data_IF_862644360709
#
_entry.id   IF_862644360709
#
_cell.length_a   1.000
_cell.length_b   1.000
_cell.length_c   1.000
_cell.angle_alpha   90.00
_cell.angle_beta   90.00
_cell.angle_gamma   90.00
#
_symmetry.space_group_name_H-M   'P 1'
#
loop_
_entity.id
_entity.type
_entity.pdbx_description
1 polymer ?
#
# COMPACT_ATOMS: atom_id res chain seq x y z
N UNK A 1 -11.80 12.11 -22.95
CA UNK A 1 -11.14 12.24 -21.42
C UNK A 1 -12.24 12.34 -20.47
N UNK A 2 -12.26 10.94 -19.90
CA UNK A 2 -13.52 11.11 -18.55
C UNK A 2 -12.82 12.05 -17.59
N UNK A 3 -13.87 12.61 -17.07
CA UNK A 3 -13.29 13.36 -16.15
C UNK A 3 -13.02 12.51 -14.65
N UNK A 4 -12.71 13.00 -14.15
CA UNK A 4 -11.33 12.27 -12.82
C UNK A 4 -12.87 11.84 -12.08
N UNK A 5 -12.92 10.21 -11.81
CA UNK A 5 -13.54 10.04 -10.48
C UNK A 5 -13.27 10.56 -9.62
N UNK A 6 -13.69 11.43 -8.74
CA UNK A 6 -13.55 12.00 -7.08
C UNK A 6 -13.58 10.84 -6.52
N UNK A 7 -12.59 10.22 -6.20
CA UNK A 7 -12.57 9.53 -5.16
C UNK A 7 -13.75 9.90 -3.56
N UNK A 8 -13.83 9.14 -3.29
CA UNK A 8 -15.36 9.10 -1.75
C UNK A 8 -13.83 9.58 -0.55
N UNK A 9 -12.68 9.22 -0.65
CA UNK A 9 -11.96 9.59 0.08
C UNK A 9 -11.67 11.21 0.20
N UNK A 10 -11.63 11.84 1.63
CA UNK A 10 -11.54 13.21 2.08
C UNK A 10 -9.91 13.64 1.04
N UNK A 11 -9.84 14.67 0.82
CA UNK A 11 -8.18 15.12 0.05
C UNK A 11 -7.19 15.16 1.44
N UNK A 12 -7.75 15.79 1.86
CA UNK A 12 -6.74 15.71 3.29
C UNK A 12 -6.88 14.22 4.21
N UNK A 13 -5.76 13.47 4.61
CA UNK A 13 -5.82 12.05 5.57
C UNK A 13 -6.67 11.97 6.87
N UNK A 14 -7.22 11.45 7.02
CA UNK A 14 -7.90 11.58 7.96
C UNK A 14 -7.02 11.36 9.61
N UNK A 15 -7.14 12.32 10.35
CA UNK A 15 -6.29 12.20 12.02
C UNK A 15 -6.41 10.75 12.47
N UNK A 16 -5.62 10.03 12.69
CA UNK A 16 -5.60 8.78 14.00
C UNK A 16 -4.41 8.42 13.75
N UNK A 17 -4.58 6.83 14.11
CA UNK A 17 -3.24 5.74 13.85
C UNK A 17 -3.15 5.26 12.81
N UNK A 18 -2.03 5.39 12.03
CA UNK A 18 -1.70 4.64 10.53
C UNK A 18 -0.36 3.68 10.70
N UNK A 19 -0.57 2.99 10.59
CA UNK A 19 0.41 1.33 10.11
C UNK A 19 0.83 1.27 9.19
N UNK A 20 2.29 1.71 8.93
CA UNK A 20 3.39 1.71 7.85
C UNK A 20 3.67 -0.46 8.12
N UNK A 21 3.16 -0.57 7.28
CA UNK A 21 2.27 -2.47 7.18
C UNK A 21 3.81 -2.65 6.30
N UNK A 22 4.26 -4.09 6.64
CA UNK A 22 5.42 -4.67 6.66
C UNK A 22 5.22 -5.47 5.81
N UNK A 23 6.24 -5.92 4.69
CA UNK A 23 6.20 -6.63 3.50
C UNK A 23 6.31 -8.18 3.56
N UNK A 24 5.38 -9.09 2.93
CA UNK A 24 5.56 -11.15 3.56
C UNK A 24 6.32 -11.01 2.41
N UNK A 25 7.42 -11.98 2.34
CA UNK A 25 8.07 -12.91 1.26
C UNK A 25 7.90 -14.30 1.35
N UNK A 26 7.90 -15.18 0.49
CA UNK A 26 8.37 -16.68 -0.05
C UNK A 26 9.74 -16.56 0.76
N UNK A 27 10.06 -17.52 1.55
CA UNK A 27 11.36 -17.35 1.95
C UNK A 27 11.99 -18.65 0.50
N UNK A 28 11.46 -19.50 0.44
CA UNK A 28 11.55 -20.23 -0.95
C UNK A 28 12.11 -19.79 -2.06
N UNK A 29 11.16 -18.88 -2.76
CA UNK A 29 11.23 -18.47 -3.50
C UNK A 29 11.97 -16.68 -4.00
N UNK A 30 12.08 -16.20 -2.83
CA UNK A 30 12.52 -14.24 -2.84
C UNK A 30 10.99 -13.88 -3.73
N UNK A 31 10.15 -13.94 -3.43
CA UNK A 31 8.84 -13.31 -4.45
C UNK A 31 7.88 -12.88 -2.99
N UNK A 32 6.92 -11.89 -3.61
CA UNK A 32 6.14 -11.45 -2.61
C UNK A 32 4.72 -12.53 -2.29
N UNK A 33 4.93 -12.86 -0.82
CA UNK A 33 3.44 -13.81 -0.81
C UNK A 33 2.07 -12.88 -0.73
N UNK A 34 1.64 -12.82 -1.57
CA UNK A 34 0.65 -11.61 -1.82
C UNK A 34 -1.00 -13.22 -0.73
N UNK A 35 -0.70 -13.98 -0.42
CA UNK A 35 -1.71 -14.19 -0.07
C UNK A 35 -2.09 -14.17 1.49
N UNK A 36 -0.91 -14.07 1.91
CA UNK A 36 -0.34 -13.91 3.23
C UNK A 36 -0.50 -12.16 3.35
N UNK A 37 0.04 -11.52 2.66
CA UNK A 37 -0.16 -10.47 2.62
C UNK A 37 -1.63 -9.92 2.19
N UNK A 38 -2.29 -10.10 1.67
CA UNK A 38 -3.68 -9.83 1.90
C UNK A 38 -4.42 -10.15 2.85
N UNK A 39 -4.05 -11.03 3.81
CA UNK A 39 -4.51 -11.38 5.23
C UNK A 39 -4.18 -10.95 5.98
N UNK A 40 -3.17 -10.25 6.27
CA UNK A 40 -2.03 -9.31 7.01
C UNK A 40 -3.01 -7.84 7.06
N UNK A 41 -2.84 -7.22 5.45
CA UNK A 41 -3.95 -5.92 5.24
C UNK A 41 -5.34 -5.85 5.53
N UNK A 42 -5.71 -7.24 5.57
CA UNK A 42 -7.29 -6.83 5.78
C UNK A 42 -7.59 -7.22 7.27
N UNK A 43 -6.93 -7.89 8.29
CA UNK A 43 -6.85 -8.18 9.44
C UNK A 43 -6.26 -6.21 10.24
N UNK A 44 -5.08 -5.84 9.36
CA UNK A 44 -5.08 -4.45 9.99
C UNK A 44 -5.81 -3.37 9.87
N UNK A 45 -6.83 -3.45 8.74
CA UNK A 45 -8.36 -2.31 8.43
C UNK A 45 -8.92 -2.77 9.39
N UNK A 46 -9.20 -3.94 9.67
CA UNK A 46 -10.35 -4.29 10.52
C UNK A 46 -10.21 -3.86 12.16
N UNK A 47 -8.60 -3.14 12.42
CA UNK A 47 -8.16 -3.23 13.95
C UNK A 47 -8.31 -1.99 14.00
N UNK A 48 -9.20 -0.72 13.76
CA UNK A 48 -9.43 0.33 14.38
C UNK A 48 -8.55 1.36 13.74
N UNK A 49 -7.19 1.10 12.99
CA UNK A 49 -6.79 2.30 12.40
C UNK A 49 -7.37 3.09 11.52
N UNK A 50 -6.98 4.00 11.48
CA UNK A 50 -7.13 4.99 10.82
C UNK A 50 -6.72 4.95 9.16
N UNK A 51 -5.81 4.42 8.67
CA UNK A 51 -5.74 3.98 7.17
C UNK A 51 -4.45 3.25 7.61
N UNK A 52 -3.57 2.62 6.46
CA UNK A 52 -2.44 2.48 5.96
C UNK A 52 -1.78 2.56 5.39
N UNK A 53 -0.06 2.76 5.77
CA UNK A 53 0.61 3.39 5.17
C UNK A 53 1.45 1.76 3.96
N UNK A 54 1.45 2.41 2.60
CA UNK A 54 2.11 1.12 1.96
C UNK A 54 3.81 1.73 1.68
N UNK A 55 4.35 0.61 1.21
CA UNK A 55 5.68 1.05 1.07
C UNK A 55 6.73 2.01 1.65
N UNK A 56 5.67 2.28 2.87
CA UNK A 56 7.08 2.77 3.78
C UNK A 56 8.86 2.31 4.00
N UNK A 57 9.37 2.62 4.85
CA UNK A 57 10.96 2.14 4.77
C UNK A 57 10.56 0.53 5.69
N UNK A 58 9.63 0.58 6.67
CA UNK A 58 9.01 -0.68 7.18
C UNK A 58 8.63 -1.53 6.10
N UNK A 59 8.06 -1.43 4.54
CA UNK A 59 8.20 -2.41 3.95
C UNK A 59 8.98 -2.41 2.90
N UNK A 60 10.12 -2.42 3.36
CA UNK A 60 11.68 -2.31 2.75
C UNK A 60 11.33 -2.12 1.13
N UNK A 61 10.55 -0.76 1.03
CA UNK A 61 9.85 -0.62 0.11
C UNK A 61 11.18 -0.59 -1.25
N UNK A 62 12.35 -0.10 -1.01
CA UNK A 62 13.75 0.22 -1.59
C UNK A 62 13.98 -0.87 -1.86
N UNK A 63 13.85 -2.53 -1.70
CA UNK A 63 14.42 -3.83 -1.86
C UNK A 63 13.03 -4.37 -3.42
N UNK A 64 12.30 -3.22 -3.21
CA UNK A 64 11.09 -3.93 -4.13
C UNK A 64 11.06 -3.53 -5.49
N UNK A 65 11.02 -4.78 -6.79
CA UNK A 65 11.15 -4.15 -8.30
C UNK A 65 9.86 -3.20 -7.93
N UNK A 66 9.86 -2.22 -9.26
CA UNK A 66 8.55 -1.85 -9.59
C UNK A 66 6.96 -2.20 -9.72
N UNK A 67 7.10 -3.64 -10.36
CA UNK A 67 6.06 -4.69 -10.37
C UNK A 67 5.44 -4.65 -9.01
N UNK A 68 6.64 -5.42 -8.28
CA UNK A 68 6.24 -5.83 -6.65
C UNK A 68 5.27 -4.50 -5.80
N UNK A 69 5.88 -3.38 -5.98
CA UNK A 69 5.11 -2.12 -5.58
C UNK A 69 4.22 -1.69 -6.13
N UNK A 70 3.85 -1.73 -7.50
CA UNK A 70 2.16 -2.08 -7.79
C UNK A 70 1.16 -3.17 -7.67
N UNK A 71 2.11 -4.47 -7.51
CA UNK A 71 0.96 -5.62 -7.04
C UNK A 71 0.38 -5.33 -5.31
N UNK A 72 1.66 -4.41 -4.29
CA UNK A 72 1.36 -4.67 -3.16
C UNK A 72 -0.09 -3.23 -3.06
N UNK A 73 0.31 -2.07 -3.54
CA UNK A 73 -1.00 -0.99 -3.73
C UNK A 73 -2.07 -1.99 -4.27
N UNK A 74 -2.34 -2.74 -5.22
CA UNK A 74 -3.07 -3.13 -6.14
C UNK A 74 -3.92 -4.24 -4.90
N UNK A 75 -2.88 -5.52 -3.87
CA UNK A 75 -3.82 -6.08 -3.26
C UNK A 75 -4.08 -5.34 -1.91
N UNK A 76 -3.42 -4.56 -1.57
CA UNK A 76 -3.67 -3.59 -0.63
C UNK A 76 -5.36 -3.36 -0.57
N UNK A 77 -5.32 -2.77 -1.99
CA UNK A 77 -6.69 -1.82 -2.04
C UNK A 77 -7.43 -3.39 -2.44
N UNK A 78 -7.44 -4.29 -2.70
CA UNK A 78 -8.33 -5.52 -2.59
C UNK A 78 -9.02 -5.79 -1.23
N UNK A 79 -7.86 -6.28 -0.74
CA UNK A 79 -8.10 -6.26 1.37
C UNK A 79 -8.82 -5.72 1.74
N UNK A 80 -8.58 -4.23 1.63
CA UNK A 80 -9.40 -3.14 2.44
C UNK A 80 -10.68 -2.72 2.27
N UNK A 81 -11.06 -2.99 0.89
CA UNK A 81 -12.45 -2.25 0.09
C UNK A 81 -11.70 -1.05 -0.26
N UNK A 82 -13.30 -0.46 -0.91
CA UNK A 82 -12.62 0.89 -2.01
C UNK A 82 -12.76 2.07 -0.62
N UNK A 83 -13.20 1.82 0.26
CA UNK A 83 -13.70 3.42 1.22
C UNK A 83 -12.51 3.47 2.39
N UNK A 84 -11.54 2.33 2.51
CA UNK A 84 -10.10 2.33 3.62
C UNK A 84 -9.31 3.20 2.97
N UNK A 85 -8.78 4.30 4.13
CA UNK A 85 -7.55 4.75 3.47
C UNK A 85 -6.65 4.47 3.53
N UNK A 86 -5.95 4.20 2.60
CA UNK A 86 -4.54 3.85 1.86
C UNK A 86 -3.28 5.09 1.51
N UNK A 87 -2.47 5.65 2.09
CA UNK A 87 -1.13 6.20 1.85
C UNK A 87 -0.05 5.22 1.18
N UNK A 88 0.56 5.56 0.05
CA UNK A 88 1.44 4.79 -0.55
C UNK A 88 3.07 6.34 -0.21
N UNK A 89 4.51 5.62 -0.36
CA UNK A 89 5.44 5.75 -0.13
C UNK A 89 6.04 5.78 -1.42
N UNK A 90 5.96 6.74 -2.22
CA UNK A 90 6.65 7.10 -3.67
C UNK A 90 8.49 7.70 -3.45
N UNK A 91 8.99 7.40 -2.59
CA UNK A 91 9.92 8.55 -2.53
C UNK A 91 11.33 6.98 -3.46
N UNK A 92 11.60 8.04 -4.41
CA UNK A 92 12.96 7.30 -4.77
C UNK A 92 14.16 8.43 -5.66
N UNK A 93 15.25 8.00 -6.30
CA UNK A 93 16.20 9.11 -6.39
C UNK A 93 16.03 10.65 -7.76
N UNK A 94 15.06 10.07 -8.71
CA UNK A 94 14.49 10.82 -9.48
C UNK A 94 12.99 11.56 -9.49
N UNK A 95 12.76 12.74 -10.12
CA UNK A 95 11.37 12.94 -10.12
C UNK A 95 10.41 12.19 -10.97
N UNK A 96 11.89 12.02 -12.28
CA UNK A 96 11.20 11.02 -13.16
C UNK A 96 10.47 9.57 -12.43
N UNK A 97 11.55 8.58 -11.54
CA UNK A 97 10.95 7.91 -11.24
C UNK A 97 9.84 7.86 -10.25
N UNK A 98 10.00 8.92 -9.28
CA UNK A 98 8.76 9.22 -8.70
C UNK A 98 7.78 9.82 -8.90
N UNK A 99 7.10 10.20 -10.35
CA UNK A 99 5.91 9.98 -11.23
C UNK A 99 5.56 9.28 -12.09
N UNK A 100 6.68 8.06 -12.23
CA UNK A 100 6.45 6.77 -12.52
C UNK A 100 5.17 5.93 -11.92
#
# INVERSE_FOLDING_TARGET
MGSPQVSPQPRIPKSGIWCPAVTIFDSATDTIDLESQRKYYAYLSQSGLAGLVLMGTNSEAFLLTREERAQLIAIAREAVGPDYPLMAGVGTHSTKQTLE
#
